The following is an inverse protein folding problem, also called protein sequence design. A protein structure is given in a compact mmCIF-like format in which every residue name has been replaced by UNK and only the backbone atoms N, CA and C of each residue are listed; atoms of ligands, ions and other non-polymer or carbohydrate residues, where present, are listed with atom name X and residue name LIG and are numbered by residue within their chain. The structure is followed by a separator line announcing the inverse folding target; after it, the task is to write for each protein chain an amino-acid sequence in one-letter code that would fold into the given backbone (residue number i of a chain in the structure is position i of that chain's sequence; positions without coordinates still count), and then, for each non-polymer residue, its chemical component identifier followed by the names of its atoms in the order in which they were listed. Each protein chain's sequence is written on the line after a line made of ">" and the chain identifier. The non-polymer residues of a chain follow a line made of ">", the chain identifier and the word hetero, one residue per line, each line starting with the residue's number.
data_IF_115019636644
#
_entry.id   IF_115019636644
#
_cell.length_a   1.000
_cell.length_b   1.000
_cell.length_c   1.000
_cell.angle_alpha   90.00
_cell.angle_beta   90.00
_cell.angle_gamma   90.00
#
_symmetry.space_group_name_H-M   'P 1'
#
loop_
_entity.id
_entity.type
_entity.pdbx_description
1 polymer ?
#
# COMPACT_ATOMS: atom_id res chain seq x y z
N UNK A 1 18.07 -20.08 -0.48
CA UNK A 1 16.77 -19.57 -0.19
C UNK A 1 16.71 -18.58 -1.18
N UNK A 2 15.53 -18.27 -1.72
CA UNK A 2 15.20 -16.86 -2.78
C UNK A 2 14.16 -16.79 -3.01
N UNK A 3 13.04 -17.69 -2.33
CA UNK A 3 11.30 -17.61 -2.00
C UNK A 3 11.07 -16.25 -1.18
N UNK A 4 11.60 -15.99 -0.29
CA UNK A 4 10.56 -15.20 0.61
C UNK A 4 10.56 -13.38 0.15
N UNK A 5 11.72 -13.25 -0.53
CA UNK A 5 12.11 -11.87 -1.45
C UNK A 5 11.02 -11.56 -2.42
N UNK A 6 11.01 -12.77 -3.27
CA UNK A 6 9.75 -12.33 -4.41
C UNK A 6 8.05 -12.70 -3.72
N UNK A 7 8.12 -13.05 -2.79
CA UNK A 7 6.81 -13.47 -2.02
C UNK A 7 6.15 -11.72 -0.87
N UNK A 8 7.51 -11.38 -0.88
CA UNK A 8 7.29 -9.97 -0.21
C UNK A 8 6.87 -8.76 -0.92
N UNK A 9 7.71 -9.04 -2.50
CA UNK A 9 7.77 -8.01 -3.68
C UNK A 9 6.04 -8.24 -4.09
N UNK A 10 5.54 -9.50 -4.90
CA UNK A 10 4.42 -9.53 -4.69
C UNK A 10 2.98 -9.27 -4.28
N UNK A 11 3.32 -9.04 -2.73
CA UNK A 11 2.62 -8.52 -1.53
C UNK A 11 2.78 -7.08 -1.75
N UNK A 12 3.82 -6.77 -1.50
CA UNK A 12 3.63 -4.72 -1.93
C UNK A 12 2.53 -4.86 -3.13
N UNK A 13 2.90 -5.46 -4.62
CA UNK A 13 2.72 -5.02 -5.86
C UNK A 13 1.17 -5.07 -5.27
N UNK A 14 0.32 -6.24 -4.60
CA UNK A 14 -0.78 -6.78 -4.26
C UNK A 14 -1.30 -5.11 -3.42
N UNK A 15 -0.67 -4.79 -2.79
CA UNK A 15 -1.09 -3.88 -1.42
C UNK A 15 -1.48 -2.49 -2.23
N UNK A 16 -0.46 -2.14 -3.49
CA UNK A 16 -0.16 -0.80 -4.13
C UNK A 16 -1.86 -0.62 -5.34
N UNK A 17 -1.72 -2.46 -5.54
CA UNK A 17 -2.58 -2.46 -6.95
C UNK A 17 -4.38 -1.89 -5.82
N UNK A 18 -4.60 -2.28 -5.20
CA UNK A 18 -5.56 -2.55 -3.94
C UNK A 18 -5.66 -0.61 -3.50
N UNK A 19 -4.61 -0.08 -3.00
CA UNK A 19 -4.61 1.07 -2.66
C UNK A 19 -5.10 2.18 -4.11
N UNK A 20 -4.41 2.08 -5.53
CA UNK A 20 -4.98 2.23 -6.13
C UNK A 20 -6.35 2.21 -7.05
N UNK A 21 -6.95 1.23 -6.78
CA UNK A 21 -8.51 1.10 -7.18
C UNK A 21 -8.97 1.77 -5.60
N UNK A 22 -8.94 1.98 -4.34
CA UNK A 22 -9.12 2.73 -4.00
C UNK A 22 -8.93 4.10 -4.20
N UNK A 23 -7.82 4.75 -4.65
CA UNK A 23 -7.99 6.15 -5.19
C UNK A 23 -8.59 6.38 -6.21
N UNK A 24 -8.78 5.12 -6.99
CA UNK A 24 -9.73 5.29 -8.20
C UNK A 24 -11.51 5.71 -7.63
N UNK A 25 -11.81 4.45 -6.84
CA UNK A 25 -12.99 4.49 -6.57
C UNK A 25 -13.25 5.73 -5.34
N UNK A 26 -12.66 6.84 -4.68
CA UNK A 26 -12.56 8.03 -3.94
C UNK A 26 -12.41 9.40 -5.05
N UNK A 27 -12.42 9.01 -6.14
CA UNK A 27 -12.08 9.75 -6.84
C UNK A 27 -13.51 10.09 -7.25
N UNK A 28 -13.71 8.98 -7.97
CA UNK A 28 -15.45 8.97 -8.58
C UNK A 28 -16.50 9.23 -7.45
N UNK A 29 -16.85 8.37 -6.57
CA UNK A 29 -17.49 8.48 -5.91
C UNK A 29 -17.42 9.99 -4.59
N UNK A 30 -16.20 10.14 -4.58
CA UNK A 30 -16.01 11.46 -3.60
C UNK A 30 -15.61 10.09 -2.42
N UNK A 31 -14.68 11.58 -1.37
CA UNK A 31 -14.82 11.20 -0.08
C UNK A 31 -16.06 11.05 1.28
N UNK A 32 -16.02 9.99 1.61
CA UNK A 32 -17.00 10.53 2.23
C UNK A 32 -16.46 11.20 3.61
N UNK A 33 -17.84 12.31 4.22
CA UNK A 33 -17.48 13.24 5.01
C UNK A 33 -17.24 12.46 6.20
N UNK A 34 -16.26 12.62 7.11
CA UNK A 34 -15.41 12.52 8.26
C UNK A 34 -13.95 11.28 7.81
N UNK A 35 -14.08 10.79 6.64
CA UNK A 35 -12.92 9.75 6.07
C UNK A 35 -11.84 10.04 5.76
N UNK A 36 -12.08 11.51 5.26
CA UNK A 36 -10.49 11.87 4.42
C UNK A 36 -9.30 12.43 5.45
N UNK A 37 -9.34 12.34 6.49
CA UNK A 37 -8.00 12.12 7.31
C UNK A 37 -8.02 10.64 7.31
N UNK A 38 -8.51 9.97 7.85
CA UNK A 38 -8.48 8.34 8.30
C UNK A 38 -7.85 8.02 6.28
N UNK A 39 -8.53 8.28 5.44
CA UNK A 39 -8.25 7.63 4.05
C UNK A 39 -6.18 7.92 4.02
N UNK A 40 -6.41 9.30 4.09
CA UNK A 40 -4.91 10.14 4.22
C UNK A 40 -4.07 9.10 5.04
N UNK A 41 -3.86 9.35 5.92
CA UNK A 41 -3.32 8.41 6.99
C UNK A 41 -3.05 7.27 6.68
N UNK A 42 -3.99 6.37 6.12
CA UNK A 42 -4.12 5.18 5.31
C UNK A 42 -3.21 4.93 4.40
N UNK A 43 -3.35 5.66 2.79
CA UNK A 43 -2.39 6.17 2.25
C UNK A 43 -0.96 6.12 2.89
N UNK A 44 -0.49 7.12 3.52
CA UNK A 44 0.99 7.26 4.32
C UNK A 44 1.21 5.68 4.57
N UNK A 45 0.47 5.15 5.71
CA UNK A 45 1.13 4.30 6.36
C UNK A 45 1.42 2.64 5.51
N UNK A 46 0.48 2.68 4.54
CA UNK A 46 0.50 1.89 3.44
C UNK A 46 1.65 1.83 2.58
N UNK A 47 2.37 3.25 2.10
CA UNK A 47 3.87 3.51 1.77
C UNK A 47 4.84 3.14 2.29
N UNK A 48 4.51 3.59 3.89
CA UNK A 48 5.62 3.19 5.10
C UNK A 48 6.16 1.72 5.42
N UNK A 49 4.82 0.77 5.12
CA UNK A 49 5.05 -0.81 5.11
C UNK A 49 5.54 -1.08 3.96
N UNK A 50 4.86 -0.72 3.02
CA UNK A 50 5.54 -0.90 1.39
C UNK A 50 7.32 -0.72 1.68
N UNK A 51 7.66 0.39 1.84
CA UNK A 51 9.46 1.03 1.89
C UNK A 51 10.06 0.18 2.98
N UNK A 52 9.60 -0.16 4.22
CA UNK A 52 9.88 -1.07 5.43
C UNK A 52 9.92 -2.68 4.45
N UNK A 53 8.99 -3.08 3.82
CA UNK A 53 8.84 -4.24 3.44
C UNK A 53 10.35 -4.66 2.00
N UNK A 54 10.44 -3.37 1.33
CA UNK A 54 11.59 -3.46 0.57
C UNK A 54 13.07 -3.11 1.49
N UNK A 55 12.96 -2.10 2.07
CA UNK A 55 13.84 -2.09 2.72
C UNK A 55 14.28 -3.52 3.45
N UNK A 56 13.51 -4.16 4.34
CA UNK A 56 13.77 -5.75 4.64
C UNK A 56 14.26 -6.71 3.40
N UNK A 57 13.73 -6.60 2.35
CA UNK A 57 14.28 -7.43 1.43
C UNK A 57 16.00 -7.33 0.93
N UNK A 58 15.99 -6.02 0.76
CA UNK A 58 17.25 -5.33 0.67
C UNK A 58 18.81 -5.78 1.69
N UNK A 59 17.82 -5.80 2.69
CA UNK A 59 18.88 -6.22 4.00
C UNK A 59 19.04 -8.06 4.09
N UNK A 60 18.33 -8.76 3.57
CA UNK A 60 18.50 -10.00 3.59
C UNK A 60 19.35 -10.81 2.39
#
# INVERSE_FOLDING_TARGET
>A
MRRSGDDIHKMAKKVDASMSTLNQALRKFGVPKGLGSSLKNLKTRTGDVISQLEMSQRNQ
#
